data_IF_054660960190
#
_entry.id   IF_054660960190
#
_cell.length_a   1.000
_cell.length_b   1.000
_cell.length_c   1.000
_cell.angle_alpha   90.00
_cell.angle_beta   90.00
_cell.angle_gamma   90.00
#
_symmetry.space_group_name_H-M   'P 1'
#
loop_
_entity.id
_entity.type
_entity.pdbx_description
1 polymer ?
#
# COMPACT_ATOMS: atom_id res chain seq x y z
N UNK A 1 -2.58 -9.92 26.30
CA UNK A 1 -3.14 -11.13 25.35
C UNK A 1 -4.43 -11.39 25.80
N UNK A 2 -5.31 -11.09 24.36
CA UNK A 2 -6.43 -10.89 24.82
C UNK A 2 -7.11 -12.30 23.39
N UNK A 3 -8.61 -12.61 24.54
CA UNK A 3 -8.89 -13.73 23.42
C UNK A 3 -10.21 -13.03 22.87
N UNK A 4 -10.06 -13.46 20.76
CA UNK A 4 -11.33 -13.11 20.03
C UNK A 4 -11.26 -13.78 19.26
N UNK A 5 -12.81 -13.55 18.58
CA UNK A 5 -13.10 -14.61 17.25
C UNK A 5 -13.10 -13.69 16.13
N UNK A 6 -12.38 -14.38 14.77
CA UNK A 6 -12.80 -14.08 13.46
C UNK A 6 -13.88 -14.33 12.77
N UNK A 7 -14.85 -13.59 12.27
CA UNK A 7 -15.83 -13.95 11.17
C UNK A 7 -15.13 -13.39 10.04
N UNK A 8 -15.92 -14.26 8.96
CA UNK A 8 -15.81 -13.51 7.27
C UNK A 8 -17.66 -12.81 7.10
N UNK A 9 -17.70 -11.97 7.57
CA UNK A 9 -19.46 -11.94 7.48
C UNK A 9 -20.05 -12.65 8.76
N UNK A 10 -20.78 -13.10 8.27
CA UNK A 10 -21.50 -14.30 9.54
C UNK A 10 -20.85 -15.32 9.58
N UNK A 11 -20.05 -15.68 9.14
CA UNK A 11 -19.01 -17.09 9.10
C UNK A 11 -17.86 -17.09 9.79
N UNK A 12 -18.06 -18.29 10.82
CA UNK A 12 -17.14 -18.11 12.22
C UNK A 12 -15.77 -19.08 11.47
N UNK A 13 -14.82 -18.11 11.50
CA UNK A 13 -13.40 -18.70 11.04
C UNK A 13 -12.46 -19.77 12.02
N UNK A 14 -12.60 -18.97 13.32
CA UNK A 14 -12.08 -19.52 14.51
C UNK A 14 -11.68 -18.43 15.27
N UNK A 15 -11.39 -19.23 16.98
CA UNK A 15 -10.89 -18.17 17.64
C UNK A 15 -8.93 -17.94 17.45
N UNK A 16 -8.94 -16.54 18.02
CA UNK A 16 -7.66 -16.25 17.75
C UNK A 16 -7.15 -15.57 19.14
N UNK A 17 -5.32 -15.49 19.06
CA UNK A 17 -5.18 -14.59 20.26
C UNK A 17 -4.23 -13.48 19.95
N UNK A 18 -5.00 -11.67 20.13
CA UNK A 18 -4.27 -10.93 20.18
C UNK A 18 -3.34 -10.60 20.84
N UNK A 19 -2.27 -10.19 20.40
CA UNK A 19 -0.81 -9.29 21.70
C UNK A 19 -0.13 -8.27 20.66
N UNK A 20 -1.39 -7.05 21.69
CA UNK A 20 -1.45 -5.56 21.37
C UNK A 20 0.35 -5.51 21.16
N UNK A 21 0.82 -4.68 20.37
CA UNK A 21 2.15 -3.99 20.02
C UNK A 21 2.09 -2.78 20.79
N UNK A 22 2.93 -2.26 22.31
CA UNK A 22 2.98 -0.90 22.93
C UNK A 22 4.11 -0.35 21.68
N UNK A 23 3.65 0.19 20.94
CA UNK A 23 4.30 1.20 20.23
C UNK A 23 4.01 2.92 20.70
N UNK A 24 4.79 3.59 21.35
CA UNK A 24 4.56 4.80 22.21
C UNK A 24 3.72 5.10 22.74
N UNK A 25 3.40 5.69 23.88
CA UNK A 25 2.61 6.19 24.46
C UNK A 25 3.08 7.56 24.34
N UNK A 26 3.43 8.10 23.36
CA UNK A 26 4.18 10.00 23.17
C UNK A 26 3.71 10.31 21.97
N UNK A 27 2.88 10.38 21.40
CA UNK A 27 2.18 11.02 20.56
C UNK A 27 0.65 11.33 20.57
N UNK A 28 -0.02 11.80 20.55
CA UNK A 28 -1.27 12.05 20.68
C UNK A 28 -2.31 11.05 20.74
N UNK A 29 -2.13 10.64 22.23
CA UNK A 29 -3.63 10.29 22.96
C UNK A 29 -4.48 9.29 22.02
N UNK A 30 -4.50 9.01 20.86
CA UNK A 30 -5.59 7.60 20.94
C UNK A 30 -5.37 6.19 20.84
N UNK A 31 -5.43 6.10 22.20
CA UNK A 31 -6.05 4.79 22.70
C UNK A 31 -6.71 4.05 21.54
N UNK A 32 -6.19 3.23 20.53
CA UNK A 32 -7.05 1.99 20.13
C UNK A 32 -7.43 0.94 20.77
N UNK A 33 -9.25 1.51 20.81
CA UNK A 33 -9.29 0.42 21.73
C UNK A 33 -9.16 -1.27 21.57
N UNK A 34 -8.42 -2.22 21.80
CA UNK A 34 -7.88 -3.59 21.62
C UNK A 34 -8.50 -4.46 22.02
N UNK A 35 -10.28 -4.09 22.96
CA UNK A 35 -10.83 -5.08 23.40
C UNK A 35 -12.08 -5.65 22.20
N UNK A 36 -11.29 -5.62 21.00
CA UNK A 36 -12.45 -6.38 19.97
C UNK A 36 -12.75 -8.48 20.60
N UNK A 37 -14.11 -8.06 21.27
CA UNK A 37 -14.18 -9.64 21.57
C UNK A 37 -14.66 -9.95 20.13
N UNK A 38 -15.27 -9.56 19.01
CA UNK A 38 -15.51 -10.02 17.65
C UNK A 38 -14.17 -9.19 16.53
N UNK A 39 -13.77 -9.65 15.58
CA UNK A 39 -13.12 -8.76 14.87
C UNK A 39 -14.01 -9.67 13.82
N UNK A 40 -14.35 -9.18 12.76
CA UNK A 40 -15.57 -9.05 11.44
C UNK A 40 -14.88 -8.45 10.64
N UNK A 41 -14.30 -9.96 9.62
CA UNK A 41 -14.13 -9.06 7.49
C UNK A 41 -15.07 -8.70 7.45
N UNK A 42 -15.17 -7.23 6.88
CA UNK A 42 -16.39 -6.81 5.71
C UNK A 42 -15.98 -7.20 4.02
N UNK A 43 -14.74 -7.03 4.09
CA UNK A 43 -14.06 -7.34 2.39
C UNK A 43 -12.62 -7.75 2.34
N UNK A 44 -11.77 -8.18 1.26
CA UNK A 44 -10.78 -8.17 1.15
C UNK A 44 -10.36 -7.02 0.29
N UNK A 45 -9.14 -6.29 0.69
CA UNK A 45 -8.73 -5.31 -0.29
C UNK A 45 -7.71 -6.38 -1.53
N UNK A 46 -8.02 -4.63 -2.63
CA UNK A 46 -7.24 -5.47 -3.88
C UNK A 46 -5.52 -5.29 -3.62
N UNK A 47 -5.19 -6.77 -4.06
CA UNK A 47 -3.71 -6.47 -4.53
C UNK A 47 -2.96 -5.82 -5.11
N UNK A 48 -1.22 -5.33 -4.79
CA UNK A 48 -0.75 -4.28 -5.62
C UNK A 48 -0.19 -5.38 -6.45
N UNK A 49 0.31 -4.44 -7.61
CA UNK A 49 1.54 -5.72 -8.17
C UNK A 49 3.03 -4.65 -8.21
N UNK A 50 3.05 -3.83 -7.44
CA UNK A 50 4.32 -3.24 -7.43
C UNK A 50 4.83 -3.25 -5.64
N UNK A 51 3.93 -3.04 -4.57
CA UNK A 51 4.18 -3.13 -3.29
C UNK A 51 3.38 -4.73 -2.21
N UNK A 52 3.75 -5.11 -1.48
CA UNK A 52 3.30 -6.10 -0.94
C UNK A 52 2.32 -4.89 0.17
N UNK A 53 1.38 -5.54 0.83
CA UNK A 53 0.48 -5.12 1.13
C UNK A 53 1.03 -4.42 2.68
N UNK A 54 2.10 -5.27 3.36
CA UNK A 54 3.12 -5.00 4.53
C UNK A 54 3.69 -3.68 4.01
N UNK A 55 4.32 -3.40 2.81
CA UNK A 55 5.00 -2.01 2.75
C UNK A 55 4.49 -1.14 2.69
N UNK A 56 2.87 -1.06 2.06
CA UNK A 56 2.12 0.17 2.05
C UNK A 56 1.54 0.33 3.62
N UNK A 57 1.23 -0.77 3.82
CA UNK A 57 0.45 -0.10 5.59
C UNK A 57 1.70 0.38 6.08
N UNK A 58 3.12 -0.28 6.11
CA UNK A 58 3.78 0.74 7.15
C UNK A 58 4.33 2.15 6.26
N UNK A 59 3.98 2.52 5.33
CA UNK A 59 4.18 3.95 4.69
C UNK A 59 2.96 4.66 4.98
N UNK A 60 1.80 3.98 5.33
CA UNK A 60 0.30 4.83 5.42
C UNK A 60 0.39 5.38 6.83
N UNK A 61 0.36 4.36 7.85
CA UNK A 61 0.14 4.35 9.27
C UNK A 61 0.67 5.11 9.89
N UNK A 62 0.30 6.17 10.92
CA UNK A 62 1.30 6.80 11.45
C UNK A 62 1.41 5.96 12.93
N UNK A 63 0.39 4.92 13.44
CA UNK A 63 1.07 4.10 14.64
C UNK A 63 1.75 3.06 14.36
N UNK A 64 1.85 2.82 13.13
CA UNK A 64 2.75 1.35 13.21
C UNK A 64 1.66 -0.08 13.30
N UNK A 65 2.35 -1.07 13.58
CA UNK A 65 1.67 -2.81 13.92
C UNK A 65 0.40 -2.52 15.23
N UNK A 66 -0.63 -1.78 15.10
CA UNK A 66 -1.03 -2.36 16.24
C UNK A 66 -1.10 -3.38 17.20
N UNK A 67 -1.19 -4.54 16.68
CA UNK A 67 -1.04 -5.81 17.33
C UNK A 67 -1.02 -6.81 16.18
N UNK A 68 -0.87 -7.92 16.99
CA UNK A 68 -0.11 -9.41 16.36
C UNK A 68 -1.04 -10.44 16.78
N UNK A 69 -1.90 -11.07 15.65
CA UNK A 69 -2.97 -12.13 16.09
C UNK A 69 -2.18 -13.46 15.50
N UNK A 70 -2.62 -14.35 16.48
CA UNK A 70 -2.34 -15.43 16.20
C UNK A 70 -3.56 -16.88 16.48
N UNK A 71 -3.11 -17.79 15.66
CA UNK A 71 -4.07 -19.23 16.22
C UNK A 71 -3.50 -20.04 16.33
N UNK A 72 -3.80 -20.74 17.79
CA UNK A 72 -3.20 -21.94 18.66
C UNK A 72 -3.57 -23.52 17.63
N UNK A 73 -4.39 -22.94 16.46
CA UNK A 73 -5.13 -24.14 15.77
C UNK A 73 -4.26 -24.63 14.82
N UNK A 74 -3.44 -25.59 14.52
CA UNK A 74 -2.53 -26.54 13.44
C UNK A 74 -2.96 -27.09 12.13
N UNK A 75 -4.67 -27.08 12.53
CA UNK A 75 -5.25 -27.40 10.99
C UNK A 75 -4.78 -27.12 9.77
N UNK A 76 -4.20 -27.43 8.94
CA UNK A 76 -4.12 -26.78 7.18
C UNK A 76 -5.75 -26.57 6.67
N UNK A 77 -6.49 -27.22 7.02
CA UNK A 77 -7.72 -27.68 6.40
C UNK A 77 -8.92 -26.45 7.47
N UNK A 78 -8.66 -25.53 8.33
CA UNK A 78 -9.16 -24.56 9.03
C UNK A 78 -9.79 -23.56 8.12
N UNK A 79 -10.79 -23.53 8.47
CA UNK A 79 -11.20 -21.75 8.13
C UNK A 79 -10.46 -20.83 7.96
N UNK A 80 -9.80 -20.63 9.35
CA UNK A 80 -8.87 -19.24 9.23
C UNK A 80 -7.31 -20.06 8.94
N UNK A 81 -7.00 -21.14 8.54
CA UNK A 81 -5.99 -21.20 7.76
C UNK A 81 -6.23 -20.74 6.41
N UNK A 82 -6.82 -21.16 6.09
CA UNK A 82 -7.67 -20.93 4.36
C UNK A 82 -8.00 -19.38 3.80
N UNK A 83 -8.43 -18.44 4.81
CA UNK A 83 -8.11 -17.02 5.17
C UNK A 83 -6.52 -16.59 5.34
N UNK A 84 -5.99 -17.27 6.22
CA UNK A 84 -4.14 -16.57 5.79
C UNK A 84 -3.83 -17.26 4.59
N UNK A 85 -3.64 -18.29 4.29
CA UNK A 85 -3.60 -18.54 3.11
C UNK A 85 -3.30 -17.88 2.03
N UNK A 86 -4.68 -17.79 1.55
CA UNK A 86 -5.26 -16.76 0.96
C UNK A 86 -4.61 -15.28 1.11
N UNK A 87 -5.27 -15.02 1.29
CA UNK A 87 -4.09 -13.50 2.38
C UNK A 87 -2.53 -13.23 1.74
N UNK A 88 -2.00 -14.16 2.06
CA UNK A 88 -0.45 -14.39 1.76
C UNK A 88 -0.22 -14.66 0.48
N UNK A 89 -1.16 -15.68 -0.34
CA UNK A 89 -0.57 -16.16 -1.84
C UNK A 89 -1.30 -14.87 -2.97
N UNK A 90 -2.40 -14.49 -2.46
CA UNK A 90 -2.86 -13.26 -3.13
C UNK A 90 -2.35 -11.70 -3.07
N UNK A 91 -1.18 -11.83 -1.77
CA UNK A 91 -0.71 -10.12 -1.63
C UNK A 91 -2.38 -9.32 -1.33
N UNK A 92 -2.88 -9.80 -0.51
CA UNK A 92 -4.34 -8.90 -0.14
C UNK A 92 -4.45 -8.66 1.52
N UNK A 93 -5.34 -8.37 1.82
CA UNK A 93 -5.49 -7.99 3.02
C UNK A 93 -6.89 -8.04 4.22
N UNK A 94 -7.40 -8.33 4.87
CA UNK A 94 -8.71 -8.95 5.31
C UNK A 94 -9.08 -7.82 6.26
N UNK A 95 -9.92 -6.90 5.65
CA UNK A 95 -10.38 -5.92 6.13
C UNK A 95 -11.66 -5.66 6.99
N UNK A 96 -11.47 -5.11 8.09
CA UNK A 96 -12.82 -4.85 8.86
C UNK A 96 -13.04 -3.48 9.35
N UNK A 97 -14.44 -2.72 8.32
CA UNK A 97 -14.16 -1.48 8.64
C UNK A 97 -14.57 -0.82 10.10
N UNK A 98 -14.23 0.00 10.81
CA UNK A 98 -14.25 0.96 12.12
C UNK A 98 -14.53 2.16 11.44
N UNK A 99 -16.55 2.43 11.21
CA UNK A 99 -16.95 3.38 11.19
C UNK A 99 -15.84 4.46 10.12
N UNK A 100 -14.93 5.22 10.74
CA UNK A 100 -13.91 6.05 10.22
C UNK A 100 -12.70 5.61 9.81
N UNK A 101 -12.47 4.01 10.02
CA UNK A 101 -11.24 3.44 10.28
C UNK A 101 -11.22 2.50 9.16
N UNK A 102 -10.42 1.61 8.60
CA UNK A 102 -9.93 0.47 8.30
C UNK A 102 -9.04 -0.54 8.90
N UNK A 103 -9.12 -1.89 9.88
CA UNK A 103 -8.24 -2.40 10.49
C UNK A 103 -8.20 -3.54 9.39
N UNK A 104 -7.00 -3.25 8.66
CA UNK A 104 -6.37 -4.28 8.05
C UNK A 104 -5.46 -5.46 8.70
N UNK A 105 -5.77 -6.70 8.54
CA UNK A 105 -4.87 -8.25 9.02
C UNK A 105 -4.20 -8.50 7.42
N UNK A 106 -2.76 -8.36 7.79
CA UNK A 106 -1.63 -8.14 7.12
C UNK A 106 -1.22 -9.83 7.90
N UNK A 107 -1.37 -10.83 6.37
CA UNK A 107 -0.99 -12.59 6.79
C UNK A 107 0.34 -12.56 7.00
N UNK A 108 1.46 -13.17 7.14
CA UNK A 108 2.85 -12.70 7.85
C UNK A 108 3.12 -14.35 8.23
N UNK A 109 4.23 -14.83 7.56
CA UNK A 109 4.89 -16.20 7.32
C UNK A 109 5.51 -16.15 8.80
N UNK A 110 4.62 -17.42 9.23
CA UNK A 110 5.02 -17.80 10.61
C UNK A 110 6.62 -18.67 10.13
N UNK A 111 7.70 -18.20 10.83
CA UNK A 111 9.03 -19.41 10.91
C UNK A 111 8.49 -20.06 12.37
N UNK A 112 7.85 -19.83 13.09
CA UNK A 112 6.98 -21.27 14.41
C UNK A 112 6.64 -22.44 13.88
N UNK A 113 6.34 -23.23 14.25
CA UNK A 113 5.76 -24.65 13.78
C UNK A 113 5.31 -24.90 12.73
N UNK A 114 7.14 -24.63 11.48
CA UNK A 114 6.73 -24.94 10.29
C UNK A 114 5.79 -23.92 9.51
N UNK A 115 5.35 -23.21 10.15
CA UNK A 115 4.48 -22.28 8.90
C UNK A 115 3.45 -22.64 8.95
N UNK A 116 2.86 -23.61 9.85
CA UNK A 116 1.40 -24.04 9.96
C UNK A 116 0.55 -23.53 10.65
N UNK A 117 0.79 -22.20 10.96
CA UNK A 117 0.05 -21.27 12.45
C UNK A 117 -0.42 -19.88 11.41
N UNK A 118 -1.75 -19.82 11.79
CA UNK A 118 -2.08 -18.52 10.84
C UNK A 118 -1.55 -17.43 12.03
N UNK A 119 -1.03 -16.27 11.23
CA UNK A 119 -0.03 -15.44 12.11
C UNK A 119 -0.52 -13.87 10.92
N UNK A 120 -1.03 -12.87 11.63
CA UNK A 120 -1.40 -11.39 10.91
C UNK A 120 -1.01 -10.46 12.03
N UNK A 121 -0.81 -9.70 11.23
CA UNK A 121 -0.48 -8.04 11.71
C UNK A 121 -1.55 -7.20 11.48
N UNK A 122 -1.71 -6.69 12.42
CA UNK A 122 -2.86 -5.69 12.35
C UNK A 122 -2.67 -3.67 12.52
N UNK A 123 -3.18 -4.00 11.61
CA UNK A 123 -2.95 -2.38 11.06
C UNK A 123 -3.92 -1.30 10.94
N UNK A 124 -4.16 -0.08 11.49
CA UNK A 124 -5.23 0.87 11.71
C UNK A 124 -4.82 2.04 10.84
N UNK A 125 -6.10 2.60 9.69
CA UNK A 125 -5.64 3.37 8.93
C UNK A 125 -7.41 3.94 8.51
N UNK A 126 -6.82 5.04 8.39
CA UNK A 126 -8.51 5.69 7.86
C UNK A 126 -8.85 5.31 6.76
N UNK A 127 -10.51 5.03 6.88
CA UNK A 127 -11.23 4.45 5.61
C UNK A 127 -10.39 4.74 4.01
N UNK A 128 -10.31 3.86 3.48
CA UNK A 128 -10.02 3.83 1.77
C UNK A 128 -8.69 4.66 1.77
N UNK A 129 -7.93 4.92 2.81
CA UNK A 129 -6.54 5.08 2.31
C UNK A 129 -5.95 4.01 2.02
N UNK A 130 -5.86 2.68 2.26
CA UNK A 130 -4.92 1.58 1.19
C UNK A 130 -5.37 2.07 -0.27
N UNK A 131 -6.95 1.66 -0.36
CA UNK A 131 -7.44 1.41 -1.67
C UNK A 131 -6.81 2.72 -2.55
N UNK A 132 -6.84 3.89 -2.07
CA UNK A 132 -5.87 5.45 -3.03
C UNK A 132 -4.62 5.00 -3.00
N UNK A 133 -3.44 4.81 -2.17
CA UNK A 133 -2.75 4.58 -2.62
C UNK A 133 -2.27 3.57 -3.27
N UNK A 134 -3.22 2.31 -3.02
CA UNK A 134 -3.23 1.62 -4.59
C UNK A 134 -3.24 2.27 -6.15
N UNK A 135 -4.62 2.55 -6.04
CA UNK A 135 -4.85 3.50 -7.23
C UNK A 135 -3.67 4.71 -7.26
N UNK A 136 -3.09 5.14 -6.96
CA UNK A 136 -1.72 6.25 -7.18
C UNK A 136 -0.61 4.71 -7.91
N UNK A 137 -0.76 3.86 -6.98
CA UNK A 137 0.94 3.16 -7.21
C UNK A 137 0.20 2.36 -8.16
N UNK A 138 -0.58 1.93 -8.58
CA UNK A 138 -1.21 1.00 -9.98
C UNK A 138 -0.98 2.31 -11.18
N UNK A 139 -1.66 3.44 -11.18
CA UNK A 139 -2.05 4.52 -12.19
C UNK A 139 -0.43 5.36 -12.25
N UNK A 140 0.53 5.44 -11.67
CA UNK A 140 1.42 6.16 -12.54
C UNK A 140 2.84 5.72 -11.79
N UNK A 141 3.80 5.21 -13.19
CA UNK A 141 4.95 4.93 -13.12
C UNK A 141 6.28 5.95 -12.73
N UNK A 142 6.23 7.08 -12.92
CA UNK A 142 6.64 7.84 -11.82
C UNK A 142 7.03 7.72 -10.25
N UNK A 143 8.54 7.62 -10.00
CA UNK A 143 8.50 6.94 -8.66
C UNK A 143 7.73 7.76 -7.80
N UNK A 144 7.05 6.79 -6.38
CA UNK A 144 6.14 7.68 -5.63
C UNK A 144 6.96 8.00 -4.26
N UNK A 145 7.09 9.18 -4.00
CA UNK A 145 7.56 9.78 -2.61
C UNK A 145 6.09 9.79 -2.19
N UNK A 146 5.95 8.66 -0.52
CA UNK A 146 5.54 9.47 0.38
C UNK A 146 6.53 9.96 1.21
N UNK A 147 6.00 11.63 1.42
CA UNK A 147 6.24 12.43 2.81
C UNK A 147 7.97 12.63 2.55
N UNK A 148 8.14 13.91 3.37
CA UNK A 148 8.97 15.28 3.63
C UNK A 148 10.12 14.39 3.70
N UNK A 149 10.72 13.29 4.50
CA UNK A 149 11.61 12.90 4.92
C UNK A 149 12.83 11.95 3.61
N UNK A 150 12.28 12.34 2.69
CA UNK A 150 13.59 11.84 1.75
C UNK A 150 13.48 10.17 1.50
N UNK A 151 11.82 9.71 1.66
CA UNK A 151 12.01 8.15 1.56
C UNK A 151 11.57 7.86 -0.05
N UNK A 152 12.13 7.77 -0.54
CA UNK A 152 12.28 6.99 -1.78
C UNK A 152 11.78 5.65 -1.70
N UNK A 153 10.51 5.23 -1.88
CA UNK A 153 9.88 3.53 -2.16
C UNK A 153 10.07 2.97 -3.43
N UNK A 154 10.08 4.21 -4.59
CA UNK A 154 10.66 3.23 -5.80
C UNK A 154 10.88 4.49 -6.57
N UNK A 155 12.17 4.61 -7.15
CA UNK A 155 12.63 5.79 -8.03
C UNK A 155 12.74 5.09 -9.36
N UNK A 156 12.11 5.67 -10.41
CA UNK A 156 12.60 5.60 -12.39
C UNK A 156 13.21 6.42 -12.90
N UNK A 157 14.28 5.86 -13.48
CA UNK A 157 15.62 6.56 -14.69
C UNK A 157 14.97 6.48 -15.84
N UNK A 158 14.94 7.44 -16.09
CA UNK A 158 14.48 7.12 -18.12
C UNK A 158 15.38 6.04 -18.64
N UNK A 159 16.26 5.18 -18.04
CA UNK A 159 16.87 3.88 -18.46
C UNK A 159 15.87 2.70 -18.18
N UNK A 160 15.34 2.99 -16.53
CA UNK A 160 14.49 1.92 -16.13
C UNK A 160 12.92 1.43 -16.53
N UNK A 161 12.69 3.26 -17.24
CA UNK A 161 11.37 3.22 -18.60
C UNK A 161 11.43 1.89 -19.46
N UNK A 162 12.67 2.44 -20.13
CA UNK A 162 13.18 1.77 -21.11
C UNK A 162 13.56 0.29 -21.27
N UNK A 163 14.09 -0.46 -20.29
CA UNK A 163 14.08 -1.68 -19.76
C UNK A 163 12.59 -2.52 -19.65
N UNK A 164 11.77 -1.71 -19.12
CA UNK A 164 10.20 -1.95 -18.58
C UNK A 164 9.76 -2.09 -19.54
N UNK A 165 9.42 -1.17 -20.59
CA UNK A 165 8.93 -1.01 -21.92
C UNK A 165 9.50 -2.24 -22.62
N UNK A 166 10.53 -2.31 -23.34
CA UNK A 166 11.27 -3.22 -24.02
C UNK A 166 10.77 -4.93 -23.53
N UNK A 167 10.90 -5.63 -21.98
CA UNK A 167 10.39 -6.20 -21.17
C UNK A 167 8.85 -6.57 -21.60
N UNK A 168 8.19 -5.72 -21.28
CA UNK A 168 6.91 -5.95 -21.45
C UNK A 168 6.32 -5.97 -22.78
N UNK A 169 7.09 -5.16 -23.78
CA UNK A 169 6.49 -5.69 -25.25
C UNK A 169 7.56 -7.24 -25.76
N UNK A 170 8.40 -7.81 -25.35
CA UNK A 170 8.86 -8.58 -25.24
C UNK A 170 7.88 -9.89 -24.96
N UNK A 171 7.34 -9.80 -23.98
CA UNK A 171 6.42 -10.61 -23.24
C UNK A 171 4.85 -11.12 -24.09
N UNK A 172 4.52 -9.69 -24.59
CA UNK A 172 2.98 -9.41 -25.14
C UNK A 172 3.45 -10.51 -26.48
N UNK A 173 4.82 -10.04 -27.09
CA UNK A 173 4.99 -11.03 -28.29
C UNK A 173 5.18 -12.52 -28.21
N UNK A 174 5.18 -13.16 -26.68
CA UNK A 174 4.60 -14.09 -26.46
C UNK A 174 3.64 -15.02 -25.74
N UNK A 175 2.70 -14.15 -25.35
CA UNK A 175 1.37 -14.06 -24.75
C UNK A 175 0.33 -14.33 -25.90
N UNK A 176 -0.79 -15.52 -25.45
CA UNK A 176 -1.38 -15.95 -26.24
C UNK A 176 -2.80 -15.83 -25.23
N UNK A 177 -3.19 -15.24 -24.67
CA UNK A 177 -4.24 -14.72 -23.82
C UNK A 177 -4.15 -13.45 -24.08
N UNK A 178 -5.70 -12.86 -24.73
CA UNK A 178 -6.09 -11.98 -25.06
C UNK A 178 -6.21 -10.64 -24.01
N UNK A 179 -6.63 -11.43 -22.23
CA UNK A 179 -7.03 -10.58 -21.75
C UNK A 179 -5.81 -10.02 -20.86
N UNK A 180 -4.63 -10.70 -20.80
CA UNK A 180 -3.07 -10.52 -20.15
C UNK A 180 -2.47 -9.49 -20.69
N UNK A 181 -2.74 -9.84 -22.42
CA UNK A 181 -2.06 -8.87 -23.48
C UNK A 181 -2.57 -7.65 -23.36
N UNK A 182 -4.11 -7.80 -23.31
CA UNK A 182 -4.59 -6.00 -22.69
C UNK A 182 -4.30 -5.41 -22.14
N UNK A 183 -3.97 -6.39 -21.11
CA UNK A 183 -3.26 -5.93 -19.29
C UNK A 183 -1.66 -5.18 -20.05
N UNK A 184 -1.16 -6.22 -19.92
CA UNK A 184 0.54 -5.66 -20.61
C UNK A 184 0.33 -4.51 -21.56
N UNK A 185 -0.45 -4.52 -22.52
CA UNK A 185 -0.62 -3.09 -22.75
C UNK A 185 -1.08 -1.91 -22.54
N UNK A 186 -1.79 -1.87 -21.72
CA UNK A 186 -2.09 -0.87 -20.99
C UNK A 186 -1.42 -0.32 -19.99
N UNK A 187 -0.09 -1.43 -19.18
CA UNK A 187 0.96 -1.34 -18.35
C UNK A 187 1.90 -0.70 -19.32
N UNK A 188 2.35 -1.15 -20.31
CA UNK A 188 3.19 -0.02 -21.94
C UNK A 188 2.74 1.22 -21.49
N UNK A 189 1.14 1.50 -22.07
CA UNK A 189 0.62 3.06 -21.98
C UNK A 189 1.17 3.95 -20.92
N UNK A 190 0.97 3.25 -19.82
CA UNK A 190 1.16 3.87 -18.53
C UNK A 190 2.61 4.54 -18.80
N UNK A 191 3.70 3.65 -18.67
CA UNK A 191 5.20 3.89 -18.47
C UNK A 191 5.53 4.79 -19.66
N UNK A 192 5.35 4.82 -20.70
CA UNK A 192 5.31 5.84 -21.92
C UNK A 192 5.02 7.13 -21.58
N UNK A 193 3.60 6.93 -21.00
CA UNK A 193 2.93 8.39 -21.09
C UNK A 193 4.11 9.35 -19.65
N UNK A 194 4.50 8.36 -18.57
CA UNK A 194 5.15 8.81 -17.56
C UNK A 194 6.60 9.11 -17.87
N UNK A 195 7.11 8.37 -18.94
CA UNK A 195 8.27 8.38 -19.40
C UNK A 195 8.71 10.41 -20.01
N UNK A 196 7.66 10.33 -20.97
CA UNK A 196 7.53 11.30 -21.41
C UNK A 196 7.29 12.66 -20.50
N UNK A 197 6.52 12.55 -19.38
CA UNK A 197 6.91 13.66 -18.12
C UNK A 197 7.86 13.58 -17.89
N UNK A 198 8.72 12.29 -17.49
CA UNK A 198 9.80 13.05 -16.65
C UNK A 198 10.95 13.09 -17.88
N UNK A 199 10.91 13.12 -19.63
CA UNK A 199 11.92 13.63 -20.14
C UNK A 199 11.79 15.20 -20.13
N UNK A 200 10.29 15.50 -20.33
CA UNK A 200 9.73 17.08 -20.34
C UNK A 200 10.59 17.77 -18.52
N UNK A 201 10.03 17.28 -18.08
CA UNK A 201 11.02 17.72 -16.79
C UNK A 201 12.28 18.01 -16.62
N UNK A 202 12.98 16.57 -17.06
CA UNK A 202 14.49 16.59 -17.15
C UNK A 202 15.06 17.44 -18.08
N UNK A 203 14.61 17.72 -18.87
CA UNK A 203 15.17 18.88 -19.74
C UNK A 203 14.55 20.27 -20.00
N UNK A 204 14.15 20.39 -19.28
CA UNK A 204 13.10 21.74 -19.71
C UNK A 204 12.81 22.66 -18.31
N UNK A 205 12.54 21.76 -17.11
CA UNK A 205 12.28 22.27 -15.81
C UNK A 205 10.44 21.89 -15.77
N UNK A 206 9.66 21.75 -17.05
CA UNK A 206 8.25 21.81 -17.36
C UNK A 206 7.67 20.83 -17.50
N UNK A 207 6.31 21.15 -17.90
CA UNK A 207 5.70 19.90 -18.76
C UNK A 207 4.69 20.42 -19.30
N UNK A 208 4.23 19.77 -20.06
CA UNK A 208 3.32 20.41 -21.34
C UNK A 208 2.27 19.40 -20.95
N UNK A 209 0.91 19.53 -20.64
CA UNK A 209 -0.17 19.10 -20.22
C UNK A 209 -1.28 19.52 -20.79
N UNK A 210 -2.28 19.11 -21.92
CA UNK A 210 -3.60 19.26 -22.63
C UNK A 210 -2.90 20.72 -23.16
N UNK A 211 -1.48 20.73 -24.00
CA UNK A 211 -1.79 22.38 -24.45
C UNK A 211 -0.78 22.95 -23.41
N UNK A 212 -1.02 23.15 -22.38
CA UNK A 212 -0.60 24.32 -21.17
C UNK A 212 0.93 23.84 -20.54
N UNK A 213 1.35 24.92 -20.82
CA UNK A 213 2.80 24.95 -19.84
C UNK A 213 3.10 25.07 -18.64
N UNK A 214 2.78 23.99 -18.22
CA UNK A 214 3.21 23.81 -16.21
C UNK A 214 4.77 23.92 -16.04
N UNK A 215 4.97 24.77 -15.08
CA UNK A 215 6.12 25.50 -14.23
C UNK A 215 6.11 25.35 -12.81
N UNK A 216 7.15 24.79 -12.39
CA UNK A 216 7.51 24.74 -11.10
C UNK A 216 6.71 25.91 -10.44
N UNK A 217 6.44 25.89 -9.12
CA UNK A 217 5.33 26.98 -8.32
C UNK A 217 6.18 26.30 -7.34
N UNK A 218 6.69 27.36 -6.00
CA UNK A 218 7.47 27.54 -4.87
C UNK A 218 6.16 27.12 -3.79
N UNK A 219 6.45 25.94 -2.88
CA UNK A 219 5.84 25.61 -2.25
C UNK A 219 6.01 25.79 -0.95
N UNK A 220 5.74 26.49 0.37
CA UNK A 220 6.35 26.46 1.31
C UNK A 220 5.48 25.54 2.40
N UNK A 221 6.84 24.85 2.97
CA UNK A 221 6.50 23.51 4.34
C UNK A 221 6.82 24.31 5.37
N UNK A 222 5.79 24.60 6.52
CA UNK A 222 5.35 24.68 7.29
C UNK A 222 6.90 24.10 8.37
N UNK A 223 7.46 24.97 9.38
CA UNK A 223 8.62 24.47 9.72
C UNK A 223 7.21 23.24 10.81
N UNK A 224 8.78 22.13 11.60
CA UNK A 224 7.81 20.65 11.95
C UNK A 224 7.98 21.40 13.83
N UNK A 225 8.73 22.04 14.23
CA UNK A 225 8.68 22.75 15.17
C UNK A 225 9.45 24.42 15.32
N UNK A 226 9.25 25.10 16.22
CA UNK A 226 9.64 26.20 16.90
C UNK A 226 11.60 26.87 16.46
N UNK A 227 12.45 25.56 16.51
CA UNK A 227 13.58 25.33 16.74
C UNK A 227 13.82 25.32 14.83
N UNK A 228 12.69 24.63 13.53
CA UNK A 228 13.33 24.44 12.27
C UNK A 228 12.62 25.39 11.61
N UNK A 229 13.45 25.75 10.93
CA UNK A 229 13.27 26.87 9.60
C UNK A 229 12.12 26.54 8.64
N UNK A 230 11.06 27.02 8.23
CA UNK A 230 10.13 26.75 7.07
C UNK A 230 11.10 26.66 5.69
N UNK A 231 10.59 25.32 4.54
CA UNK A 231 11.51 24.56 3.78
C UNK A 231 10.48 25.22 2.32
N UNK A 232 10.79 26.42 1.50
CA UNK A 232 9.94 26.22 0.22
C UNK A 232 11.19 25.23 -0.76
N UNK A 233 10.43 24.42 -1.38
CA UNK A 233 10.55 23.50 -2.48
C UNK A 233 9.78 23.83 -4.07
N UNK A 234 10.28 24.00 -5.02
CA UNK A 234 9.77 24.29 -6.40
C UNK A 234 9.33 22.86 -6.45
N UNK A 235 8.26 23.26 -6.92
CA UNK A 235 7.03 21.66 -7.28
C UNK A 235 6.82 22.12 -8.69
N UNK A 236 5.76 21.44 -9.53
CA UNK A 236 5.06 20.82 -10.94
C UNK A 236 3.98 20.16 -10.34
N UNK A 237 3.01 20.53 -10.00
CA UNK A 237 2.06 19.86 -9.79
C UNK A 237 0.78 19.52 -10.85
N UNK A 238 0.68 18.38 -11.42
CA UNK A 238 -0.46 17.33 -12.34
C UNK A 238 -1.98 17.17 -11.48
N UNK A 239 -2.27 18.16 -11.42
CA UNK A 239 -3.74 17.97 -10.55
C UNK A 239 -4.44 16.34 -11.26
N UNK A 240 -5.08 16.77 -12.80
CA UNK A 240 -5.57 15.51 -13.60
C UNK A 240 -5.20 14.31 -13.34
N UNK A 241 -3.46 14.60 -13.40
CA UNK A 241 -2.98 12.81 -13.42
C UNK A 241 -2.00 12.62 -11.99
N UNK A 242 -2.83 13.07 -10.90
CA UNK A 242 -2.45 12.96 -9.49
C UNK A 242 -0.88 12.57 -9.22
N UNK A 243 0.20 13.96 -10.13
CA UNK A 243 1.51 13.66 -10.18
C UNK A 243 2.03 15.43 -9.57
N UNK A 244 3.31 14.69 -8.65
CA UNK A 244 3.91 16.00 -7.88
C UNK A 244 5.72 15.99 -8.69
N UNK A 245 5.97 16.83 -9.82
CA UNK A 245 7.57 16.44 -10.06
C UNK A 245 8.27 17.99 -9.11
#
# INVERSE_FOLDING_TARGET
MYKSVLYEGDNLLGEVEIYPQNQNQNQNGVVVDMSYKEIRISHFSQPSERCTPLAVLHTITSSGICFKMESKSQSLDSPLYLLHWSCLRENKTAVMSLGGEELHLVAMPSRKNDGNCPFFWGFNVALGLYNSCLVMLNLRCLGIVFDLDETLIVANTMRSFEDRIEALQRKINTEADPQRISGMLAEVRRYQDDKVILKQYAENDQVIENGKVMKSQSEVVPALSDNHQPIVRPLIRLQDKNIIL
#
